data_IF_933918821178
#
_entry.id   IF_933918821178
#
_cell.length_a   1.000
_cell.length_b   1.000
_cell.length_c   1.000
_cell.angle_alpha   90.00
_cell.angle_beta   90.00
_cell.angle_gamma   90.00
#
_symmetry.space_group_name_H-M   'P 1'
#
loop_
_entity.id
_entity.type
_entity.pdbx_description
1 polymer ?
#
# COMPACT_ATOMS: atom_id res chain seq x y z
N UNK A 1 5.25 -10.37 -18.29
CA UNK A 1 3.86 -9.35 -17.77
C UNK A 1 3.68 -9.98 -16.10
N UNK A 2 3.56 -8.90 -15.16
CA UNK A 2 3.09 -9.69 -13.95
C UNK A 2 1.67 -9.58 -14.16
N UNK A 3 1.55 -10.67 -13.51
CA UNK A 3 -0.19 -10.54 -12.61
C UNK A 3 0.09 -10.74 -10.99
N UNK A 4 -1.82 -10.58 -10.44
CA UNK A 4 -1.43 -10.56 -9.36
C UNK A 4 -3.27 -10.72 -8.86
N UNK A 5 -3.21 -11.46 -7.79
CA UNK A 5 -4.94 -11.10 -7.37
C UNK A 5 -4.82 -11.91 -6.38
N UNK A 6 -5.76 -10.86 -5.25
CA UNK A 6 -6.54 -11.28 -4.03
C UNK A 6 -7.86 -11.69 -3.81
N UNK A 7 -8.13 -12.44 -2.97
CA UNK A 7 -9.45 -12.68 -2.79
C UNK A 7 -9.56 -12.73 -1.44
N UNK A 8 -10.94 -12.35 -1.21
CA UNK A 8 -12.14 -11.54 -0.31
C UNK A 8 -11.54 -9.97 -0.10
N UNK A 9 -12.32 -9.58 1.36
CA UNK A 9 -11.84 -8.43 1.62
C UNK A 9 -10.67 -7.81 2.20
N UNK A 10 -10.14 -7.23 2.21
CA UNK A 10 -8.93 -6.54 2.68
C UNK A 10 -9.35 -6.55 4.40
N UNK A 11 -7.88 -7.10 5.46
CA UNK A 11 -7.95 -6.67 6.64
C UNK A 11 -7.87 -5.48 6.74
N UNK A 12 -6.74 -4.71 6.32
CA UNK A 12 -6.86 -3.03 6.42
C UNK A 12 -6.56 -2.26 5.06
N UNK A 13 -7.01 -1.12 5.23
CA UNK A 13 -7.05 -0.24 3.90
C UNK A 13 -6.28 1.25 4.72
N UNK A 14 -5.30 1.94 4.16
CA UNK A 14 -4.69 3.11 4.45
C UNK A 14 -3.74 3.62 3.48
N UNK A 15 -3.36 4.47 4.21
CA UNK A 15 -2.48 5.51 3.25
C UNK A 15 -1.16 6.17 4.12
N UNK A 16 -0.03 6.07 3.83
CA UNK A 16 0.87 6.49 4.83
C UNK A 16 1.70 7.36 4.16
N UNK A 17 2.35 8.39 5.06
CA UNK A 17 2.95 9.54 4.39
C UNK A 17 4.34 9.50 5.07
N UNK A 18 4.94 8.69 5.33
CA UNK A 18 6.37 8.53 5.73
C UNK A 18 7.64 8.31 4.81
N UNK A 19 8.59 8.74 5.18
CA UNK A 19 9.70 9.21 3.84
C UNK A 19 10.01 8.34 2.64
N UNK A 20 9.87 6.57 3.26
CA UNK A 20 10.00 5.72 1.99
C UNK A 20 8.74 5.82 1.62
N UNK A 21 7.77 5.73 1.72
CA UNK A 21 6.76 5.71 1.07
C UNK A 21 6.71 6.91 -0.11
N UNK A 22 6.82 8.07 0.66
CA UNK A 22 6.92 8.95 -0.01
C UNK A 22 8.12 8.46 -1.61
N UNK A 23 9.28 8.84 -1.18
CA UNK A 23 10.09 8.27 -2.24
C UNK A 23 9.53 7.00 -2.90
N UNK A 24 9.16 6.18 -2.26
CA UNK A 24 8.62 4.95 -3.72
C UNK A 24 7.74 5.07 -4.56
N UNK A 25 6.76 5.87 -4.17
CA UNK A 25 5.73 6.39 -5.26
C UNK A 25 6.14 7.53 -5.49
N UNK A 26 7.24 8.36 -5.26
CA UNK A 26 7.36 9.59 -6.15
C UNK A 26 6.36 10.75 -5.87
N UNK A 27 5.38 10.35 -4.76
CA UNK A 27 4.21 11.43 -4.07
C UNK A 27 4.25 11.61 -3.02
N UNK A 28 3.31 12.38 -2.38
CA UNK A 28 2.76 12.74 -1.13
C UNK A 28 2.61 11.26 0.08
N UNK A 29 1.88 10.46 -0.49
CA UNK A 29 1.66 9.05 0.02
C UNK A 29 1.41 8.09 -0.50
N UNK A 30 1.68 6.93 0.15
CA UNK A 30 0.91 5.82 -0.58
C UNK A 30 -0.14 5.02 -0.30
N UNK A 31 -0.81 4.34 -1.34
CA UNK A 31 -2.68 4.30 -0.99
C UNK A 31 -2.51 2.80 -0.90
N UNK A 32 -2.65 2.26 0.18
CA UNK A 32 -2.41 0.66 0.28
C UNK A 32 -3.70 -0.38 1.03
N UNK A 33 -3.10 -1.80 0.58
CA UNK A 33 -4.38 -2.57 1.65
C UNK A 33 -3.95 -3.50 1.87
N UNK A 34 -4.21 -4.34 3.13
CA UNK A 34 -3.62 -5.66 3.02
C UNK A 34 -4.66 -6.85 3.53
N UNK A 35 -4.07 -8.11 2.97
CA UNK A 35 -4.67 -9.10 2.73
C UNK A 35 -3.74 -10.00 3.90
N UNK A 36 -4.81 -11.34 3.95
CA UNK A 36 -3.76 -12.09 4.85
C UNK A 36 -2.99 -12.67 3.43
N UNK A 37 -2.06 -13.68 3.90
CA UNK A 37 -1.25 -14.25 2.67
C UNK A 37 -1.81 -14.92 1.95
N UNK A 38 -2.27 -15.75 2.39
CA UNK A 38 -3.21 -16.99 1.62
C UNK A 38 -4.14 -16.56 0.95
N UNK A 39 -4.47 -15.46 1.05
CA UNK A 39 -5.43 -14.81 -0.14
C UNK A 39 -5.00 -14.22 -1.16
N UNK A 40 -3.41 -14.36 -1.30
CA UNK A 40 -3.23 -13.81 -2.00
C UNK A 40 -1.91 -14.61 -3.14
N UNK A 41 -2.14 -14.17 -4.48
CA UNK A 41 -1.45 -15.02 -5.83
C UNK A 41 -0.94 -13.74 -6.72
N UNK A 42 0.68 -14.39 -7.05
CA UNK A 42 1.01 -13.37 -8.01
C UNK A 42 1.67 -14.56 -9.10
N UNK A 43 1.90 -14.04 -10.19
CA UNK A 43 2.67 -14.81 -10.89
C UNK A 43 3.57 -13.64 -12.14
N UNK A 44 4.45 -14.06 -12.50
CA UNK A 44 5.57 -13.49 -13.42
C UNK A 44 6.84 -12.80 -12.77
N UNK A 45 7.88 -12.32 -13.47
CA UNK A 45 8.91 -11.51 -12.49
C UNK A 45 8.69 -10.33 -12.02
N UNK A 46 9.20 -10.16 -10.56
CA UNK A 46 9.48 -9.17 -10.13
C UNK A 46 10.67 -8.56 -9.76
N UNK A 47 11.25 -7.65 -9.91
CA UNK A 47 12.30 -6.95 -8.99
C UNK A 47 12.06 -6.67 -7.47
N UNK A 48 13.50 -6.84 -6.51
CA UNK A 48 12.61 -6.45 -5.48
C UNK A 48 13.99 -5.22 -4.39
N UNK A 49 13.51 -4.96 -3.57
CA UNK A 49 14.69 -3.60 -3.10
C UNK A 49 13.78 -3.29 -1.59
N UNK A 50 14.51 -4.07 -0.63
CA UNK A 50 14.16 -4.12 0.82
C UNK A 50 12.91 -4.86 0.83
N UNK A 51 12.47 -5.55 0.40
CA UNK A 51 11.04 -6.38 0.34
C UNK A 51 9.98 -5.89 -0.07
N UNK A 52 10.49 -5.10 -1.26
CA UNK A 52 9.42 -4.14 -2.38
C UNK A 52 9.76 -4.79 -3.07
N UNK A 53 8.13 -5.19 -3.95
CA UNK A 53 8.27 -6.08 -5.28
C UNK A 53 7.72 -4.77 -6.14
N UNK A 54 8.58 -4.98 -7.14
CA UNK A 54 8.21 -3.84 -8.38
C UNK A 54 8.59 -4.33 -9.62
N UNK A 55 7.80 -3.70 -10.92
CA UNK A 55 7.77 -3.96 -12.08
C UNK A 55 8.85 -4.17 -12.65
N UNK A 56 10.17 -4.72 -13.45
CA UNK A 56 11.52 -4.53 -13.54
C UNK A 56 11.29 -3.63 -14.51
N UNK A 57 10.36 -3.27 -15.84
CA UNK A 57 10.18 -3.02 -17.05
C UNK A 57 9.39 -1.63 -16.70
N UNK A 58 8.57 -1.35 -15.79
CA UNK A 58 8.05 0.01 -15.99
C UNK A 58 8.27 0.50 -14.58
N UNK A 59 9.13 0.25 -13.49
CA UNK A 59 9.25 0.37 -12.37
C UNK A 59 8.25 0.74 -11.43
N UNK A 60 6.48 0.14 -12.13
CA UNK A 60 5.68 0.59 -10.65
C UNK A 60 5.82 -0.45 -9.50
N UNK A 61 5.58 0.05 -8.28
CA UNK A 61 5.59 -0.65 -7.28
C UNK A 61 4.33 -1.20 -6.84
N UNK A 62 4.60 -2.53 -7.16
CA UNK A 62 3.02 -3.34 -7.09
C UNK A 62 2.83 -4.29 -5.14
N UNK A 63 3.92 -4.83 -4.86
CA UNK A 63 3.38 -5.40 -3.51
C UNK A 63 4.56 -5.66 -2.64
N UNK A 64 4.26 -6.10 -1.13
CA UNK A 64 5.46 -6.84 -0.46
C UNK A 64 4.53 -7.80 0.42
N UNK A 65 5.00 -9.02 0.79
CA UNK A 65 4.14 -10.19 0.73
C UNK A 65 5.34 -11.08 1.99
N UNK A 66 4.86 -11.58 3.15
CA UNK A 66 5.55 -12.34 4.03
C UNK A 66 4.43 -13.71 4.19
N UNK A 67 5.08 -14.44 5.45
CA UNK A 67 4.35 -15.34 5.48
C UNK A 67 2.69 -14.84 6.42
N UNK A 68 2.63 -13.87 6.38
CA UNK A 68 1.23 -13.56 7.49
C UNK A 68 0.41 -12.58 6.38
N UNK A 69 1.29 -11.88 5.55
CA UNK A 69 0.29 -10.53 5.02
C UNK A 69 0.74 -10.37 3.43
N UNK A 70 0.10 -9.81 2.42
CA UNK A 70 0.19 -9.15 1.71
C UNK A 70 -0.10 -7.76 1.73
N UNK A 71 0.88 -7.25 1.39
CA UNK A 71 0.23 -5.80 1.28
C UNK A 71 0.35 -5.32 -0.47
N UNK A 72 -0.98 -4.38 -0.67
CA UNK A 72 -0.76 -4.19 -1.82
C UNK A 72 -0.47 -2.96 -2.00
N UNK A 73 0.05 -2.38 -3.28
CA UNK A 73 -0.27 -0.40 -3.89
C UNK A 73 -1.10 -0.65 -4.52
N UNK A 74 -2.53 -0.01 -3.84
CA UNK A 74 -3.78 -0.11 -4.88
C UNK A 74 -3.76 0.61 -6.16
N UNK A 75 -2.77 1.71 -6.34
CA UNK A 75 -2.41 2.67 -7.11
C UNK A 75 -2.11 1.58 -8.20
N UNK A 76 -1.21 0.45 -8.54
CA UNK A 76 -0.97 -0.64 -8.78
C UNK A 76 -1.99 -1.21 -10.03
N UNK A 77 -3.38 -1.05 -9.38
CA UNK A 77 -4.37 -1.73 -10.13
C UNK A 77 -4.52 -1.34 -11.27
N UNK A 78 -4.86 -2.08 -12.42
CA UNK A 78 -5.58 -1.75 -13.90
C UNK A 78 -6.97 -0.20 -13.54
N UNK A 79 -8.12 -1.03 -12.70
CA UNK A 79 -8.67 -0.55 -12.86
C UNK A 79 -9.16 0.90 -11.43
N UNK A 80 -9.55 1.44 -11.40
CA UNK A 80 -9.95 2.99 -11.36
C UNK A 80 -11.25 3.74 -11.31
N UNK A 81 -11.61 3.97 -10.17
CA UNK A 81 -11.43 4.07 -8.88
C UNK A 81 -11.35 2.79 -8.39
N UNK A 82 -10.70 2.68 -7.17
CA UNK A 82 -10.59 1.08 -6.80
C UNK A 82 -11.49 0.26 -5.98
N UNK A 83 -12.68 1.24 -5.41
CA UNK A 83 -13.81 1.06 -4.23
C UNK A 83 -13.46 0.65 -3.13
N UNK A 84 -12.22 1.42 -2.61
CA UNK A 84 -12.19 1.00 -1.41
C UNK A 84 -11.33 2.15 -0.76
N UNK A 85 -11.54 2.64 0.57
CA UNK A 85 -11.51 3.71 1.34
C UNK A 85 -10.70 3.63 2.39
N UNK A 86 -9.40 4.30 2.65
CA UNK A 86 -8.63 4.08 3.98
C UNK A 86 -9.22 4.17 5.12
N UNK A 87 -9.01 3.57 6.10
CA UNK A 87 -9.12 4.36 7.11
C UNK A 87 -9.11 4.22 8.69
N UNK A 88 -7.42 4.46 8.06
CA UNK A 88 -6.13 4.64 9.02
C UNK A 88 -5.38 5.78 7.84
N UNK A 89 -4.18 6.71 8.43
CA UNK A 89 -3.05 7.48 7.94
C UNK A 89 -2.30 7.02 8.89
N UNK A 90 -0.88 6.87 8.19
CA UNK A 90 0.31 6.26 9.24
C UNK A 90 1.30 7.26 8.44
N UNK A 91 2.04 7.99 9.81
CA UNK A 91 2.67 8.97 9.71
C UNK A 91 2.84 10.06 9.00
N UNK A 92 1.74 10.60 9.95
CA UNK A 92 0.53 12.16 9.58
C UNK A 92 1.52 13.23 9.70
N UNK A 93 2.39 13.22 10.91
CA UNK A 93 3.33 13.93 11.29
C UNK A 93 4.33 14.72 9.71
N UNK A 94 4.27 13.77 8.72
CA UNK A 94 5.06 14.05 7.35
C UNK A 94 3.94 14.33 6.29
N UNK A 95 2.84 14.69 7.06
CA UNK A 95 1.50 15.00 5.87
C UNK A 95 2.01 16.11 5.22
N UNK A 96 2.00 16.52 3.83
CA UNK A 96 1.87 17.53 3.24
C UNK A 96 0.84 18.47 3.96
N UNK A 97 1.35 19.82 4.19
CA UNK A 97 0.32 20.63 5.13
C UNK A 97 -0.64 20.84 4.02
N UNK A 98 -0.46 20.89 2.37
CA UNK A 98 -1.77 21.22 2.04
C UNK A 98 -2.87 19.70 1.60
N UNK A 99 -2.13 18.87 2.07
CA UNK A 99 -3.14 17.68 2.12
C UNK A 99 -4.33 17.47 3.53
N UNK A 100 -5.74 17.55 3.29
CA UNK A 100 -6.10 17.13 4.36
C UNK A 100 -6.40 15.85 4.65
N UNK A 101 -6.81 15.69 5.99
CA UNK A 101 -7.29 14.28 6.52
C UNK A 101 -8.17 13.85 6.23
N UNK A 102 -8.22 12.17 5.50
CA UNK A 102 -9.38 11.66 5.61
C UNK A 102 -10.72 11.68 6.22
N UNK A 103 -11.48 12.22 6.40
CA UNK A 103 -12.58 11.92 7.35
C UNK A 103 -13.30 10.71 8.06
N UNK A 104 -12.76 10.46 9.11
CA UNK A 104 -13.21 9.02 9.62
C UNK A 104 -11.84 8.14 10.02
N UNK A 105 -10.86 8.57 9.24
CA UNK A 105 -9.67 7.96 9.14
C UNK A 105 -9.25 8.03 10.47
N UNK A 106 -8.50 7.04 10.97
CA UNK A 106 -7.90 7.17 12.66
C UNK A 106 -6.34 7.91 12.24
N UNK A 107 -5.88 8.61 12.71
CA UNK A 107 -4.79 8.98 12.20
C UNK A 107 -3.33 8.72 13.54
N UNK A 108 -2.04 8.06 13.28
CA UNK A 108 -1.52 7.79 13.73
C UNK A 108 -0.08 8.81 12.92
N UNK A 109 0.63 9.49 14.55
CA UNK A 109 1.88 9.97 14.09
C UNK A 109 2.30 9.58 13.49
N UNK A 110 2.84 8.03 13.93
CA UNK A 110 4.14 7.35 13.19
C UNK A 110 3.30 5.88 12.41
N UNK A 111 3.50 5.20 13.04
CA UNK A 111 3.24 3.35 12.78
C UNK A 111 1.60 3.18 13.77
N UNK A 112 0.81 2.89 13.01
CA UNK A 112 -0.55 2.16 14.29
C UNK A 112 0.10 1.49 14.95
N UNK A 113 -0.68 1.40 16.42
CA UNK A 113 -0.52 0.85 17.40
C UNK A 113 -0.86 -0.04 17.58
N UNK A 114 -0.27 -1.50 17.82
CA UNK A 114 -0.62 -2.97 17.48
C UNK A 114 0.05 -3.35 19.11
N UNK A 115 -1.16 -3.57 19.77
CA UNK A 115 -1.50 -4.72 20.94
C UNK A 115 -1.94 -6.02 21.02
#
# INVERSE_FOLDING_TARGET
MIQFSVTGEPDRVGICHCTDCRQESGSAFTFFAVWPAASFQADGETATYEGRHFCPKCGCRLFAVDDREAEIKLGSLHDAPVGVRPTYELWVKRREPWLWSIEGAEQYQEDRSVI
#
